data_IF_944532720893
#
_entry.id   IF_944532720893
#
_cell.length_a   1.000
_cell.length_b   1.000
_cell.length_c   1.000
_cell.angle_alpha   90.00
_cell.angle_beta   90.00
_cell.angle_gamma   90.00
#
_symmetry.space_group_name_H-M   'P 1'
#
loop_
_entity.id
_entity.type
_entity.pdbx_description
1 polymer ?
#
# COMPACT_ATOMS: atom_id res chain seq x y z
N UNK A 1 -19.70 -4.60 9.71
CA UNK A 1 -18.83 -5.73 9.65
C UNK A 1 -17.54 -5.56 9.42
N UNK A 2 -16.49 -5.41 10.09
CA UNK A 2 -15.30 -4.60 9.13
C UNK A 2 -14.58 -6.09 8.20
N UNK A 3 -13.22 -6.03 7.48
CA UNK A 3 -13.26 -6.93 6.38
C UNK A 3 -12.29 -8.11 7.00
N UNK A 4 -11.47 -8.32 8.35
CA UNK A 4 -11.12 -9.37 8.54
C UNK A 4 -12.09 -10.54 9.95
N UNK A 5 -13.26 -9.58 10.53
CA UNK A 5 -14.62 -10.39 10.47
C UNK A 5 -15.09 -11.20 9.45
N UNK A 6 -15.69 -10.46 8.37
CA UNK A 6 -16.25 -10.91 7.38
C UNK A 6 -15.07 -12.29 6.74
N UNK A 7 -14.12 -11.91 6.68
CA UNK A 7 -13.11 -13.05 6.18
C UNK A 7 -13.25 -14.34 6.63
N UNK A 8 -13.04 -14.10 8.42
CA UNK A 8 -13.27 -15.18 9.27
C UNK A 8 -14.65 -15.85 9.12
N UNK A 9 -15.72 -15.14 8.86
CA UNK A 9 -16.82 -16.11 8.72
C UNK A 9 -17.01 -16.64 7.85
N UNK A 10 -16.90 -16.40 6.76
CA UNK A 10 -16.69 -16.98 5.20
C UNK A 10 -15.58 -18.32 5.73
N UNK A 11 -14.18 -17.86 5.95
CA UNK A 11 -13.44 -19.24 6.26
C UNK A 11 -14.21 -20.28 7.24
N UNK A 12 -14.85 -19.67 8.10
CA UNK A 12 -15.04 -20.33 8.89
C UNK A 12 -16.39 -21.63 8.56
N UNK A 13 -17.27 -20.97 7.65
CA UNK A 13 -18.67 -21.61 7.16
C UNK A 13 -18.23 -22.61 5.94
N UNK A 14 -17.24 -21.96 5.09
CA UNK A 14 -16.76 -22.72 3.95
C UNK A 14 -15.56 -22.39 3.76
N UNK A 15 -15.01 -23.68 4.83
CA UNK A 15 -13.26 -23.94 4.49
C UNK A 15 -12.74 -24.58 3.74
N UNK A 16 -13.59 -25.26 2.67
CA UNK A 16 -12.69 -25.35 1.31
C UNK A 16 -11.94 -24.33 0.18
N UNK A 17 -12.76 -23.65 0.62
CA UNK A 17 -12.88 -21.93 -0.21
C UNK A 17 -11.26 -21.27 -0.19
N UNK A 18 -10.63 -21.48 1.05
CA UNK A 18 -9.37 -21.27 1.44
C UNK A 18 -8.16 -21.90 1.68
N UNK A 19 -6.79 -21.68 0.96
CA UNK A 19 -5.74 -22.53 1.31
C UNK A 19 -4.80 -21.52 1.41
N UNK A 20 -3.88 -22.03 2.23
CA UNK A 20 -1.94 -21.49 2.10
C UNK A 20 -1.91 -21.65 0.69
N UNK A 21 -0.89 -20.97 -0.18
CA UNK A 21 -0.54 -20.66 -1.06
C UNK A 21 0.60 -21.69 -0.92
N UNK A 22 0.86 -22.38 -1.68
CA UNK A 22 2.38 -23.52 -1.98
C UNK A 22 2.11 -22.86 -3.45
N UNK A 23 3.97 -23.37 -3.67
CA UNK A 23 4.62 -22.48 -5.34
C UNK A 23 4.23 -23.83 -6.18
N UNK A 24 4.12 -24.91 -5.47
CA UNK A 24 3.51 -26.12 -6.87
C UNK A 24 2.39 -26.21 -6.98
N UNK A 25 1.40 -25.52 -6.20
CA UNK A 25 -0.23 -25.67 -6.22
C UNK A 25 -1.00 -24.80 -6.81
N UNK A 26 -0.23 -23.60 -7.17
CA UNK A 26 -1.10 -22.48 -8.10
C UNK A 26 -1.25 -22.60 -9.24
N UNK A 27 -2.61 -22.51 -9.47
CA UNK A 27 -2.95 -23.30 -11.07
C UNK A 27 -2.67 -21.57 -11.75
N UNK A 28 -2.49 -21.99 -13.20
CA UNK A 28 -2.09 -20.85 -14.27
C UNK A 28 -2.95 -19.95 -14.12
N UNK A 29 -2.65 -18.46 -14.51
CA UNK A 29 -3.75 -17.81 -14.50
C UNK A 29 -3.38 -16.55 -16.35
N UNK A 30 -4.30 -16.30 -16.14
CA UNK A 30 -4.35 -15.58 -17.64
C UNK A 30 -3.83 -14.09 -16.98
N UNK A 31 -4.76 -13.47 -16.12
CA UNK A 31 -4.88 -12.01 -15.71
C UNK A 31 -4.79 -11.98 -14.06
N UNK A 32 -3.87 -11.57 -13.84
CA UNK A 32 -3.56 -10.92 -12.13
C UNK A 32 -3.82 -8.98 -11.96
N UNK A 33 -4.68 -9.03 -11.17
CA UNK A 33 -4.76 -7.67 -10.97
C UNK A 33 -4.50 -7.08 -9.44
N UNK A 34 -4.04 -6.03 -8.88
CA UNK A 34 -3.39 -5.78 -7.92
C UNK A 34 -3.52 -4.33 -7.36
N UNK A 35 -4.06 -4.36 -6.12
CA UNK A 35 -4.47 -3.17 -5.37
C UNK A 35 -3.50 -2.49 -4.75
N UNK A 36 -3.18 -1.19 -5.35
CA UNK A 36 -1.40 -0.96 -5.16
C UNK A 36 -1.65 -0.33 -3.44
N UNK A 37 -2.76 0.23 -2.95
CA UNK A 37 -2.75 0.71 -1.71
C UNK A 37 -2.32 -0.23 -0.95
N UNK A 38 -2.82 -1.82 -0.89
CA UNK A 38 -2.73 -2.48 0.48
C UNK A 38 -1.30 -2.86 0.19
N UNK A 39 -0.72 -2.77 -1.08
CA UNK A 39 1.52 -3.36 -0.72
C UNK A 39 1.46 -2.18 -0.40
N UNK A 40 1.18 -0.23 -0.75
CA UNK A 40 2.11 0.57 -0.13
C UNK A 40 1.59 0.74 1.34
N UNK A 41 0.77 0.06 1.87
CA UNK A 41 0.24 0.27 3.45
C UNK A 41 1.36 -0.63 3.85
N UNK A 42 1.09 -2.07 3.46
CA UNK A 42 1.68 -2.89 4.36
C UNK A 42 3.55 -2.42 4.31
N UNK A 43 4.25 -2.12 3.24
CA UNK A 43 5.40 -2.32 3.18
C UNK A 43 5.54 -0.64 3.99
N UNK A 44 5.12 0.67 3.94
CA UNK A 44 5.25 2.19 5.15
C UNK A 44 4.98 1.77 6.28
N UNK A 45 4.02 0.74 6.56
CA UNK A 45 3.44 0.93 8.08
C UNK A 45 3.29 -0.91 8.72
N UNK A 46 4.36 -1.19 8.86
CA UNK A 46 4.37 -3.01 8.84
C UNK A 46 4.13 -3.05 10.18
N UNK A 47 4.45 -1.79 11.74
CA UNK A 47 4.32 -2.03 12.09
C UNK A 47 3.45 -0.97 12.94
N UNK A 48 2.09 -0.47 13.09
CA UNK A 48 1.50 1.04 13.50
C UNK A 48 1.81 1.27 15.24
N UNK A 49 1.83 0.47 15.71
CA UNK A 49 2.52 0.54 17.35
C UNK A 49 3.41 0.87 17.47
N UNK A 50 4.71 0.81 16.88
CA UNK A 50 6.01 1.12 17.05
C UNK A 50 6.05 2.61 16.70
N UNK A 51 6.22 3.73 17.91
CA UNK A 51 6.46 5.25 17.45
C UNK A 51 8.00 4.84 17.01
N UNK A 52 8.94 4.66 17.66
CA UNK A 52 10.29 4.82 16.65
C UNK A 52 10.14 4.27 15.20
N UNK A 53 9.45 3.78 14.83
CA UNK A 53 9.71 2.78 13.31
C UNK A 53 9.91 4.30 12.21
N UNK A 54 10.76 4.65 11.58
CA UNK A 54 11.44 5.31 10.52
C UNK A 54 11.60 4.67 9.66
N UNK A 55 11.22 4.27 8.16
CA UNK A 55 11.93 4.14 7.30
C UNK A 55 12.27 5.37 6.07
N UNK A 56 13.15 5.34 5.24
CA UNK A 56 13.28 5.79 4.20
C UNK A 56 12.24 5.89 2.82
N UNK A 57 11.78 6.67 2.22
CA UNK A 57 10.98 6.22 0.88
C UNK A 57 11.45 5.60 0.06
N UNK A 58 12.94 5.73 -0.10
CA UNK A 58 14.22 4.66 -1.06
C UNK A 58 13.81 3.53 -0.48
N UNK A 59 13.93 3.21 1.03
CA UNK A 59 13.25 2.01 1.66
C UNK A 59 12.11 1.31 1.16
N UNK A 60 11.03 2.43 1.46
CA UNK A 60 9.91 1.89 1.03
C UNK A 60 9.44 1.53 -0.26
N UNK A 61 10.03 2.12 -1.24
CA UNK A 61 10.18 1.92 -2.71
C UNK A 61 10.25 0.68 -3.01
N UNK A 62 11.87 0.85 -2.27
CA UNK A 62 12.68 -0.46 -2.76
C UNK A 62 11.85 -1.97 -2.26
N UNK A 63 11.17 -1.80 -1.23
CA UNK A 63 10.01 -3.04 -0.49
C UNK A 63 9.01 -3.25 -1.43
N UNK A 64 8.45 -2.06 -1.82
CA UNK A 64 7.26 -2.10 -2.50
C UNK A 64 7.91 -2.87 -4.27
N UNK A 65 9.09 -2.73 -4.64
CA UNK A 65 9.27 -3.05 -6.09
C UNK A 65 9.53 -4.87 -5.96
N UNK A 66 10.52 -4.86 -4.75
CA UNK A 66 10.13 -6.35 -4.00
C UNK A 66 9.44 -7.42 -3.38
N UNK A 67 8.24 -6.83 -2.98
CA UNK A 67 6.99 -7.30 -3.13
C UNK A 67 6.13 -7.26 -4.41
N UNK A 68 6.18 -6.50 -5.27
CA UNK A 68 5.63 -6.81 -6.68
C UNK A 68 6.37 -7.54 -7.25
N UNK A 69 7.13 -7.84 -7.88
CA UNK A 69 8.56 -8.86 -7.84
C UNK A 69 8.34 -9.98 -7.51
N UNK A 70 7.91 -10.81 -5.78
CA UNK A 70 7.64 -11.71 -6.06
C UNK A 70 6.12 -12.10 -5.91
N UNK A 71 5.02 -11.28 -6.20
CA UNK A 71 3.98 -11.59 -6.39
C UNK A 71 3.78 -11.96 -7.44
N UNK A 72 4.37 -11.60 -8.96
CA UNK A 72 4.42 -11.75 -10.01
C UNK A 72 5.38 -12.90 -10.29
N UNK A 73 6.83 -13.38 -9.74
CA UNK A 73 7.09 -14.53 -9.85
C UNK A 73 6.59 -15.37 -9.38
N UNK A 74 5.74 -15.58 -8.02
CA UNK A 74 4.54 -16.52 -7.89
C UNK A 74 3.37 -16.59 -8.68
N UNK A 75 2.77 -15.59 -9.16
CA UNK A 75 1.91 -16.18 -9.83
C UNK A 75 1.67 -15.82 -11.27
N UNK A 76 2.60 -15.39 -12.41
CA UNK A 76 2.86 -15.98 -13.33
C UNK A 76 1.98 -15.45 -14.11
N UNK A 77 1.35 -14.75 -14.68
CA UNK A 77 0.15 -14.15 -15.30
C UNK A 77 0.85 -14.24 -17.12
N UNK A 78 -0.41 -14.69 -17.56
CA UNK A 78 -0.06 -15.24 -19.02
C UNK A 78 -0.34 -13.93 -19.85
N UNK A 79 -1.04 -13.61 -19.64
CA UNK A 79 -1.84 -12.20 -20.69
C UNK A 79 -1.85 -11.05 -19.89
N UNK A 80 -2.51 -10.13 -18.70
CA UNK A 80 -2.26 -9.23 -18.28
C UNK A 80 -1.87 -9.38 -16.56
N UNK A 81 -1.00 -8.42 -16.40
CA UNK A 81 -0.47 -7.68 -15.04
C UNK A 81 -1.00 -6.17 -14.64
N UNK A 82 -1.95 -6.26 -14.22
CA UNK A 82 -3.28 -4.89 -14.58
C UNK A 82 -2.60 -4.50 -12.48
N UNK A 83 -1.96 -3.20 -12.29
CA UNK A 83 -1.71 -2.47 -10.78
C UNK A 83 -2.18 -1.24 -10.93
N UNK A 84 -4.14 -0.99 -9.76
CA UNK A 84 -4.71 -0.24 -9.95
C UNK A 84 -4.21 0.53 -8.62
N UNK A 85 -4.39 1.65 -8.83
CA UNK A 85 -4.14 2.89 -7.84
C UNK A 85 -5.23 3.81 -7.49
N UNK A 86 -5.60 4.13 -6.47
CA UNK A 86 -6.73 4.43 -6.03
C UNK A 86 -6.82 5.99 -6.99
N UNK A 87 -7.83 6.60 -7.42
CA UNK A 87 -7.96 7.99 -7.73
C UNK A 87 -8.63 8.91 -7.21
N UNK A 88 -9.29 9.91 -7.40
CA UNK A 88 -10.83 10.43 -6.89
C UNK A 88 -11.49 9.61 -6.75
N UNK A 89 -12.18 9.25 -5.02
CA UNK A 89 -13.48 8.93 -4.91
C UNK A 89 -13.84 9.49 -4.57
N UNK A 90 -15.66 8.46 -4.83
CA UNK A 90 -16.92 9.10 -4.44
C UNK A 90 -16.95 9.56 -2.89
N UNK A 91 -17.82 10.85 -2.53
CA UNK A 91 -18.00 11.28 -1.02
C UNK A 91 -18.48 10.40 -0.09
N UNK A 92 -19.14 9.31 -0.45
CA UNK A 92 -19.84 8.34 0.92
C UNK A 92 -18.11 7.67 0.78
N UNK A 93 -17.31 7.58 0.34
CA UNK A 93 -15.68 6.89 0.27
C UNK A 93 -15.10 7.72 0.90
N UNK A 94 -15.11 8.86 0.47
CA UNK A 94 -14.21 10.28 0.91
C UNK A 94 -14.60 10.23 2.37
N UNK A 95 -15.78 10.25 2.92
CA UNK A 95 -16.22 10.46 4.36
C UNK A 95 -15.52 9.65 5.12
N UNK A 96 -16.12 8.11 4.64
CA UNK A 96 -15.16 7.00 5.56
C UNK A 96 -13.76 6.89 5.77
N UNK A 97 -12.83 7.32 4.73
CA UNK A 97 -11.56 7.59 4.58
C UNK A 97 -10.80 8.75 5.55
N UNK A 98 -12.06 9.63 5.67
CA UNK A 98 -11.78 10.92 6.19
C UNK A 98 -11.39 10.38 8.01
N UNK A 99 -12.79 9.84 8.22
CA UNK A 99 -13.53 9.31 9.48
C UNK A 99 -12.33 8.17 10.04
N UNK A 100 -11.89 7.40 9.59
CA UNK A 100 -10.70 6.85 9.34
C UNK A 100 -9.51 7.38 9.86
N UNK A 101 -8.97 8.70 8.70
CA UNK A 101 -7.73 9.54 9.16
C UNK A 101 -7.92 10.35 10.46
N UNK A 102 -9.07 10.68 10.89
CA UNK A 102 -9.24 11.26 11.67
C UNK A 102 -8.60 10.56 13.34
N UNK A 103 -9.07 8.96 12.99
CA UNK A 103 -8.98 7.98 14.48
C UNK A 103 -7.53 7.73 14.77
N UNK A 104 -6.95 7.49 12.75
CA UNK A 104 -5.62 7.04 13.45
C UNK A 104 -4.47 7.96 13.89
N UNK A 105 -4.89 9.30 13.39
CA UNK A 105 -4.24 10.54 13.68
C UNK A 105 -4.39 10.64 15.20
N UNK A 106 -5.28 10.35 15.48
CA UNK A 106 -5.69 10.34 17.25
C UNK A 106 -4.90 9.91 18.03
N UNK A 107 -4.60 8.21 17.70
CA UNK A 107 -4.20 7.27 17.76
C UNK A 107 -3.04 7.07 18.11
N UNK A 108 -2.23 7.83 16.99
CA UNK A 108 -0.81 8.50 16.75
C UNK A 108 0.00 9.52 17.98
N UNK A 109 -0.79 10.14 17.58
CA UNK A 109 -0.93 11.25 19.12
C UNK A 109 -1.07 10.72 20.21
N UNK A 110 -1.74 9.88 20.94
CA UNK A 110 -1.51 9.08 22.01
C UNK A 110 -0.50 8.20 22.02
N UNK A 111 -0.18 7.29 21.17
CA UNK A 111 1.28 6.65 21.50
C UNK A 111 2.31 7.24 21.49
N UNK A 112 2.40 8.87 20.75
CA UNK A 112 3.38 9.65 21.08
C UNK A 112 3.58 9.93 22.54
N UNK A 113 2.50 10.96 23.12
CA UNK A 113 2.60 11.19 24.33
C UNK A 113 2.80 10.16 25.60
N UNK A 114 2.45 8.50 25.28
CA UNK A 114 2.75 8.23 25.83
C UNK A 114 4.56 7.68 25.99
N UNK A 115 4.70 7.31 24.39
CA UNK A 115 6.40 7.59 24.61
C UNK A 115 6.97 8.18 24.99
N UNK A 116 6.65 9.78 25.01
CA UNK A 116 7.37 11.37 25.84
C UNK A 116 6.95 10.61 27.21
N UNK A 117 5.84 10.51 28.38
CA UNK A 117 5.66 10.19 29.27
C UNK A 117 6.91 9.16 29.61
N UNK A 118 7.26 8.05 29.03
CA UNK A 118 8.32 7.16 29.40
C UNK A 118 9.58 7.45 29.28
N UNK A 119 9.49 8.69 29.10
CA UNK A 119 10.84 9.37 28.71
C UNK A 119 11.62 9.10 27.16
N UNK A 120 11.13 8.50 26.44
CA UNK A 120 11.41 8.00 25.24
C UNK A 120 12.21 9.02 24.28
N UNK A 121 13.48 9.34 23.76
CA UNK A 121 13.37 9.88 22.95
C UNK A 121 13.06 9.67 21.40
N UNK A 122 12.62 10.07 20.83
CA UNK A 122 11.49 9.79 19.74
C UNK A 122 12.61 10.66 18.54
N UNK A 123 12.16 9.63 17.27
CA UNK A 123 13.49 10.06 16.52
C UNK A 123 13.22 11.72 15.67
N UNK A 124 13.87 13.03 15.34
CA UNK A 124 13.88 13.54 14.98
C UNK A 124 13.10 13.81 13.83
N UNK A 125 12.79 12.54 12.88
CA UNK A 125 12.53 12.37 11.11
C UNK A 125 11.20 12.07 11.64
N UNK A 126 10.67 12.70 10.47
CA UNK A 126 8.67 12.52 10.37
C UNK A 126 8.33 10.84 10.35
N UNK A 127 7.22 10.59 10.79
CA UNK A 127 6.98 9.59 10.04
C UNK A 127 6.15 9.21 8.55
N UNK A 128 6.69 8.34 7.50
CA UNK A 128 5.95 8.40 6.49
C UNK A 128 4.22 8.61 6.65
N UNK A 129 4.26 9.60 5.92
CA UNK A 129 2.38 9.50 5.93
C UNK A 129 1.78 9.64 4.50
N UNK A 130 1.20 8.90 4.28
CA UNK A 130 0.37 8.36 2.92
C UNK A 130 -0.27 9.75 2.55
N UNK A 131 -0.14 10.87 2.78
CA UNK A 131 -0.65 12.08 1.94
C UNK A 131 -1.35 11.94 0.98
N UNK A 132 -2.14 10.85 0.23
CA UNK A 132 -2.95 10.90 -1.09
C UNK A 132 -3.80 12.18 -0.91
N UNK A 133 -2.90 13.22 -1.52
CA UNK A 133 -3.76 14.74 -1.35
C UNK A 133 -2.04 15.57 -2.59
N UNK A 134 -3.03 14.57 -3.94
CA UNK A 134 -3.32 15.67 -5.04
C UNK A 134 -2.89 14.56 -6.44
N UNK A 135 -3.90 14.56 -7.41
CA UNK A 135 -3.96 13.55 -8.30
C UNK A 135 -3.01 13.56 -9.67
N UNK A 136 -2.33 12.36 -9.36
CA UNK A 136 -0.96 12.35 -10.69
C UNK A 136 -1.58 10.76 -10.53
N UNK A 137 -1.63 10.21 -11.75
CA UNK A 137 -2.15 9.25 -12.43
C UNK A 137 -0.22 8.69 -13.23
N UNK A 138 -0.24 7.63 -13.18
CA UNK A 138 0.92 7.14 -13.77
C UNK A 138 0.44 5.79 -14.24
N UNK A 139 0.51 5.46 -15.33
CA UNK A 139 0.33 3.74 -15.64
C UNK A 139 1.20 3.49 -17.04
N UNK A 140 1.88 2.23 -16.18
CA UNK A 140 2.24 1.60 -17.43
C UNK A 140 1.94 0.02 -17.13
N UNK A 141 1.52 -0.10 -18.41
CA UNK A 141 0.68 -1.76 -18.65
C UNK A 141 1.94 -2.42 -19.29
N UNK A 142 1.42 -3.78 -19.15
CA UNK A 142 2.57 -4.75 -19.14
C UNK A 142 1.81 -5.44 -20.43
N UNK A 143 1.51 -5.81 -21.93
CA UNK A 143 1.08 -6.52 -22.72
C UNK A 143 1.86 -6.79 -23.57
N UNK A 144 1.87 -8.21 -23.99
CA UNK A 144 2.40 -8.75 -24.74
C UNK A 144 4.09 -9.42 -25.07
N UNK A 145 4.62 -9.33 -23.43
CA UNK A 145 5.89 -9.63 -23.34
C UNK A 145 6.19 -8.34 -23.36
N UNK A 146 5.98 -7.08 -23.57
CA UNK A 146 6.55 -5.46 -23.53
C UNK A 146 5.90 -4.72 -22.70
N UNK A 147 6.90 -4.01 -21.83
CA UNK A 147 6.48 -2.59 -21.13
C UNK A 147 5.83 -1.87 -21.99
N UNK A 148 4.60 -0.78 -22.08
CA UNK A 148 4.06 -0.70 -22.92
C UNK A 148 3.97 1.34 -21.94
N UNK A 149 4.85 2.11 -22.35
CA UNK A 149 4.96 3.30 -21.44
C UNK A 149 3.23 4.03 -21.36
N UNK A 150 2.92 4.20 -20.45
CA UNK A 150 2.19 5.69 -20.59
C UNK A 150 2.93 6.66 -20.43
N UNK A 151 2.91 7.89 -21.04
CA UNK A 151 4.01 9.14 -21.35
C UNK A 151 4.09 9.67 -19.65
N UNK A 152 5.40 9.39 -19.67
CA UNK A 152 6.23 10.02 -17.85
C UNK A 152 6.62 11.78 -18.54
N UNK A 153 6.00 12.97 -18.31
CA UNK A 153 7.05 13.97 -17.57
C UNK A 153 7.08 14.05 -16.39
N UNK A 154 8.17 12.99 -15.70
CA UNK A 154 8.57 12.63 -14.54
C UNK A 154 9.63 13.43 -14.43
N UNK A 155 10.27 14.66 -15.13
CA UNK A 155 11.56 15.37 -15.18
C UNK A 155 11.69 16.73 -14.83
N UNK A 156 10.12 16.97 -14.68
CA UNK A 156 10.62 18.79 -14.75
C UNK A 156 9.41 19.39 -13.60
N UNK A 157 10.23 19.10 -12.83
CA UNK A 157 10.07 20.15 -11.04
C UNK A 157 11.19 20.01 -10.43
N UNK A 158 12.19 20.09 -10.73
CA UNK A 158 13.07 20.74 -10.30
C UNK A 158 13.02 22.19 -10.12
N UNK A 159 12.04 22.86 -9.16
CA UNK A 159 12.20 24.24 -9.10
C UNK A 159 12.90 24.29 -7.78
N UNK A 160 13.96 24.50 -7.19
CA UNK A 160 14.57 25.92 -6.38
C UNK A 160 14.05 26.71 -6.62
N UNK A 161 13.83 27.76 -5.88
CA UNK A 161 13.86 29.15 -5.89
C UNK A 161 12.61 30.37 -5.27
N UNK A 162 12.92 30.42 -4.09
CA UNK A 162 11.96 31.57 -3.48
C UNK A 162 10.48 31.79 -3.26
N UNK A 163 10.37 31.83 -1.86
CA UNK A 163 9.13 32.32 -1.49
C UNK A 163 9.34 31.86 -0.21
#
# INVERSE_FOLDING_TARGET
>A
MGIPKFFRYISERYPLTSQLVQENKIPEFDNLYLDFNGIIHNCSHPNDEDAHFRMSEEQIFTSILAYVELLFGKMKPKKLFFIAVDGAAPRAKMNQQRSRRFRTAKEASAIREKADAKGEKLPPEKAFVLLASRGSQVWTSYEEGRWKPGIPDFLSTTSFVNA
#
